data_IF_544606960639
#
_entry.id   IF_544606960639
#
_cell.length_a   1.000
_cell.length_b   1.000
_cell.length_c   1.000
_cell.angle_alpha   90.00
_cell.angle_beta   90.00
_cell.angle_gamma   90.00
#
_symmetry.space_group_name_H-M   'P 1'
#
loop_
_entity.id
_entity.type
_entity.pdbx_description
1 polymer ?
#
# COMPACT_ATOMS: atom_id res chain seq x y z
N UNK A 1 -9.56 12.66 -6.96
CA UNK A 1 -9.73 11.36 -6.55
C UNK A 1 -10.29 11.32 -5.27
N UNK A 2 -10.95 10.09 -4.95
CA UNK A 2 -11.98 10.06 -3.77
C UNK A 2 -11.08 9.99 -2.45
N UNK A 3 -11.61 10.69 -1.39
CA UNK A 3 -10.52 10.74 0.02
C UNK A 3 -10.47 9.19 0.24
N UNK A 4 -11.25 7.78 -0.28
CA UNK A 4 -10.78 6.55 0.26
C UNK A 4 -9.49 6.04 -0.30
N UNK A 5 -9.30 6.85 -1.89
CA UNK A 5 -7.70 6.66 -2.09
C UNK A 5 -6.53 7.18 -1.18
N UNK A 6 -6.43 8.43 -0.96
CA UNK A 6 -5.69 8.84 0.54
C UNK A 6 -5.15 8.13 1.44
N UNK A 7 -6.88 7.55 1.98
CA UNK A 7 -6.58 6.71 2.98
C UNK A 7 -5.84 4.97 2.82
N UNK A 8 -6.52 5.17 1.80
CA UNK A 8 -5.57 3.60 1.52
C UNK A 8 -4.32 3.93 1.01
N UNK A 9 -3.82 4.81 0.29
CA UNK A 9 -2.35 5.21 0.41
C UNK A 9 -1.13 5.19 1.25
N UNK A 10 -2.16 6.16 2.44
CA UNK A 10 -1.41 6.14 3.24
C UNK A 10 -1.81 5.27 4.41
N UNK A 11 -2.44 4.39 4.33
CA UNK A 11 -2.07 3.20 5.18
C UNK A 11 -0.94 2.26 4.72
N UNK A 12 -1.05 1.96 3.10
CA UNK A 12 -0.10 0.91 2.45
C UNK A 12 1.47 1.71 2.47
N UNK A 13 1.60 2.80 2.61
CA UNK A 13 2.83 3.34 2.73
C UNK A 13 3.33 3.50 4.08
N UNK A 14 2.59 3.73 5.53
CA UNK A 14 2.34 3.20 6.85
C UNK A 14 3.26 2.08 7.23
N UNK A 15 2.10 1.07 6.63
CA UNK A 15 2.54 -0.73 6.90
C UNK A 15 3.89 -0.66 6.02
N UNK A 16 4.47 -0.34 4.95
CA UNK A 16 5.87 -0.59 4.45
C UNK A 16 6.60 0.31 5.01
N UNK A 17 6.61 1.33 5.81
CA UNK A 17 7.67 2.10 6.34
C UNK A 17 8.30 1.36 7.75
N UNK A 18 6.70 0.95 8.56
CA UNK A 18 6.45 0.11 9.52
C UNK A 18 7.66 -1.46 9.16
N UNK A 19 7.05 -1.90 8.45
CA UNK A 19 7.85 -3.27 7.29
C UNK A 19 9.32 -2.74 7.51
N UNK A 20 9.59 -2.05 6.54
CA UNK A 20 10.83 -1.65 6.53
C UNK A 20 12.20 -0.83 7.40
N UNK A 21 11.18 -0.46 8.86
CA UNK A 21 11.97 -0.32 9.82
C UNK A 21 12.11 -1.58 10.56
N UNK A 22 11.09 -2.56 10.59
CA UNK A 22 11.52 -3.76 11.28
C UNK A 22 12.26 -4.45 10.32
N UNK A 23 12.68 -4.35 9.02
CA UNK A 23 13.55 -5.01 8.66
C UNK A 23 14.94 -4.86 9.14
N UNK A 24 15.29 -3.39 9.48
CA UNK A 24 16.41 -2.96 9.63
C UNK A 24 16.86 -2.97 11.30
N UNK A 25 15.66 -3.00 12.05
CA UNK A 25 15.53 -3.71 13.71
C UNK A 25 15.98 -5.05 13.62
N UNK A 26 16.00 -5.88 12.50
CA UNK A 26 16.26 -7.50 12.11
C UNK A 26 15.48 -8.22 13.24
N UNK A 27 14.67 -7.54 13.57
CA UNK A 27 13.50 -8.34 14.47
C UNK A 27 12.53 -9.55 13.77
N UNK A 28 12.61 -10.17 14.49
CA UNK A 28 11.77 -11.67 14.22
C UNK A 28 10.45 -11.03 13.32
N UNK A 29 10.11 -12.36 12.13
CA UNK A 29 9.33 -11.69 11.64
C UNK A 29 9.04 -10.41 10.51
N UNK A 30 10.10 -9.52 10.57
CA UNK A 30 10.36 -8.55 10.05
C UNK A 30 9.96 -8.83 8.39
N UNK A 31 10.13 -9.88 7.75
CA UNK A 31 9.61 -10.16 6.40
C UNK A 31 8.23 -10.19 6.29
N UNK A 32 7.81 -10.68 7.00
CA UNK A 32 5.87 -10.53 7.06
C UNK A 32 5.31 -9.31 6.89
N UNK A 33 5.69 -8.50 7.92
CA UNK A 33 5.51 -6.88 7.71
C UNK A 33 5.55 -6.35 6.47
N UNK A 34 6.62 -6.86 5.99
CA UNK A 34 6.69 -6.10 4.53
C UNK A 34 5.77 -6.66 3.67
N UNK A 35 5.84 -7.98 3.80
CA UNK A 35 5.13 -9.05 2.75
C UNK A 35 3.61 -8.21 2.96
N UNK A 36 3.15 -8.07 3.54
CA UNK A 36 1.53 -7.64 4.46
C UNK A 36 1.46 -6.48 3.70
N UNK A 37 2.67 -5.57 3.88
CA UNK A 37 2.90 -4.19 3.00
C UNK A 37 2.77 -4.38 1.32
N UNK A 38 3.24 -5.03 1.30
CA UNK A 38 3.37 -5.31 -0.71
C UNK A 38 2.12 -5.82 -0.80
N UNK A 39 0.84 -6.93 -0.26
CA UNK A 39 -0.40 -7.15 -0.31
C UNK A 39 -1.09 -6.15 -0.70
N UNK A 40 -0.84 -4.99 0.38
CA UNK A 40 -1.52 -4.04 0.49
C UNK A 40 -1.37 -3.07 -1.19
N UNK A 41 -0.07 -2.84 -1.29
CA UNK A 41 0.25 -2.12 -2.47
C UNK A 41 -0.36 -3.05 -3.33
N UNK A 42 -0.08 -4.00 -3.47
CA UNK A 42 -0.40 -4.55 -5.03
C UNK A 42 -1.95 -5.18 -5.07
N UNK A 43 -2.71 -5.24 -4.33
CA UNK A 43 -4.21 -5.60 -4.48
C UNK A 43 -4.95 -4.43 -3.52
N UNK A 44 -4.70 -3.43 -2.74
CA UNK A 44 -5.35 -2.01 -2.74
C UNK A 44 -5.28 -0.94 -3.22
N UNK A 45 -3.74 -0.42 -3.39
CA UNK A 45 -3.55 0.97 -4.07
C UNK A 45 -3.59 0.99 -5.39
N UNK A 46 -2.59 -0.28 -6.15
CA UNK A 46 -2.95 -0.64 -7.86
C UNK A 46 -3.88 -0.70 -8.07
N UNK A 47 -4.90 -1.35 -7.85
CA UNK A 47 -5.91 -1.46 -8.59
C UNK A 47 -6.88 -0.58 -8.52
N UNK A 48 -6.47 0.24 -7.21
CA UNK A 48 -7.72 1.52 -7.48
C UNK A 48 -6.64 2.88 -7.95
N UNK A 49 -5.97 3.26 -8.16
CA UNK A 49 -5.37 3.66 -8.84
C UNK A 49 -5.60 3.30 -10.75
N UNK A 50 -5.32 2.66 -10.78
CA UNK A 50 -5.65 1.99 -12.34
C UNK A 50 -7.39 1.93 -12.83
N UNK A 51 -8.28 1.48 -11.19
CA UNK A 51 -9.30 1.96 -11.79
C UNK A 51 -9.78 3.47 -11.93
N UNK A 52 -9.20 4.70 -10.86
CA UNK A 52 -9.77 5.88 -11.23
C UNK A 52 -9.28 5.90 -12.41
N UNK A 53 -7.89 5.79 -13.03
CA UNK A 53 -7.10 6.05 -14.31
C UNK A 53 -8.38 5.50 -15.46
N UNK A 54 -8.84 4.44 -15.37
CA UNK A 54 -9.86 4.05 -16.40
C UNK A 54 -11.37 5.11 -16.08
N UNK A 55 -11.51 5.14 -15.27
CA UNK A 55 -13.18 5.91 -15.08
C UNK A 55 -12.64 7.46 -15.33
N UNK A 56 -11.50 7.94 -15.22
CA UNK A 56 -10.89 9.03 -15.42
C UNK A 56 -11.39 9.11 -17.29
N UNK A 57 -10.40 8.31 -17.56
CA UNK A 57 -10.42 8.45 -19.25
C UNK A 57 -11.53 7.79 -20.26
N UNK A 58 -12.77 7.40 -19.49
CA UNK A 58 -13.86 7.08 -19.84
C UNK A 58 -14.73 8.62 -19.98
N UNK A 59 -14.56 9.16 -19.31
CA UNK A 59 -15.09 10.37 -18.79
C UNK A 59 -14.85 11.46 -19.92
#
# INVERSE_FOLDING_TARGET
MKKSFYVIGFLTFFTLGIGAMFEFLTWPYRGIIVFIGFIFLNFGLIPMYFYQKYKLARN
#
